data_IF_081692144155
#
_entry.id   IF_081692144155
#
_cell.length_a   1.000
_cell.length_b   1.000
_cell.length_c   1.000
_cell.angle_alpha   90.00
_cell.angle_beta   90.00
_cell.angle_gamma   90.00
#
_symmetry.space_group_name_H-M   'P 1'
#
loop_
_entity.id
_entity.type
_entity.pdbx_description
1 polymer ?
#
# COMPACT_ATOMS: atom_id res chain seq x y z
N UNK A 1 47.80 6.93 -0.18
CA UNK A 1 46.94 7.42 -1.09
C UNK A 1 45.85 6.06 -2.43
N UNK A 2 47.07 5.36 -2.55
CA UNK A 2 46.42 4.14 -3.43
C UNK A 2 45.83 2.81 -2.47
N UNK A 3 45.92 2.88 -1.30
CA UNK A 3 45.13 2.18 -0.82
C UNK A 3 43.40 2.67 -0.31
N UNK A 4 43.14 3.41 0.01
CA UNK A 4 41.68 4.62 0.03
C UNK A 4 40.65 4.20 -1.38
N UNK A 5 41.57 4.22 -2.74
CA UNK A 5 40.62 3.92 -3.62
C UNK A 5 40.03 2.58 -4.12
N UNK A 6 41.53 1.58 -3.32
CA UNK A 6 40.83 0.59 -3.72
C UNK A 6 40.05 -0.17 -3.02
N UNK A 7 39.85 0.13 -1.53
CA UNK A 7 38.89 -0.40 -0.64
C UNK A 7 37.17 0.28 -1.09
N UNK A 8 37.56 1.54 -1.69
CA UNK A 8 36.04 2.21 -1.87
C UNK A 8 35.50 1.43 -3.56
N UNK A 9 36.47 1.22 -4.13
CA UNK A 9 36.12 0.21 -5.31
C UNK A 9 35.53 -1.00 -4.68
N UNK A 10 36.12 -1.69 -3.95
CA UNK A 10 35.25 -2.94 -3.40
C UNK A 10 34.56 -2.77 -2.62
N UNK A 11 33.96 -1.46 -2.15
CA UNK A 11 32.44 -1.15 -1.43
C UNK A 11 31.51 -1.05 -2.38
N UNK A 12 32.13 -0.67 -3.82
CA UNK A 12 31.10 -0.30 -4.97
C UNK A 12 30.24 -1.29 -5.72
N UNK A 13 31.40 -2.53 -5.75
CA UNK A 13 31.40 -3.96 -6.77
C UNK A 13 30.89 -4.61 -5.15
N UNK A 14 30.52 -4.82 -4.10
CA UNK A 14 29.64 -5.24 -3.17
C UNK A 14 28.26 -4.98 -3.16
N UNK A 15 27.91 -3.48 -3.61
CA UNK A 15 26.34 -3.22 -3.58
C UNK A 15 25.83 -3.26 -5.29
N UNK A 16 26.68 -3.97 -5.94
CA UNK A 16 26.32 -4.29 -7.32
C UNK A 16 25.83 -6.12 -7.41
N UNK A 17 26.31 -6.95 -6.46
CA UNK A 17 25.63 -8.19 -6.61
C UNK A 17 24.40 -8.70 -5.33
N UNK A 18 23.19 -7.38 -5.49
CA UNK A 18 22.16 -8.39 -4.85
C UNK A 18 21.59 -8.83 -5.95
N UNK A 19 21.56 -10.12 -6.04
CA UNK A 19 21.21 -11.08 -6.75
C UNK A 19 19.38 -11.03 -7.07
N UNK A 20 18.66 -10.18 -7.72
CA UNK A 20 17.57 -10.03 -7.71
C UNK A 20 16.61 -11.60 -7.52
N UNK A 21 16.45 -12.24 -6.56
CA UNK A 21 15.69 -13.55 -5.98
C UNK A 21 14.53 -13.11 -6.84
N UNK A 22 13.91 -13.93 -8.04
CA UNK A 22 13.59 -14.07 -8.42
C UNK A 22 11.88 -14.39 -8.02
N UNK A 23 11.29 -13.46 -7.92
CA UNK A 23 10.13 -14.06 -7.24
C UNK A 23 8.97 -15.32 -8.31
N UNK A 24 9.01 -16.63 -7.50
CA UNK A 24 8.20 -17.68 -8.43
C UNK A 24 6.86 -17.86 -7.66
N UNK A 25 5.80 -17.72 -8.42
CA UNK A 25 4.32 -17.85 -8.34
C UNK A 25 4.64 -19.79 -8.16
N UNK A 26 3.43 -20.30 -7.85
CA UNK A 26 2.72 -21.40 -8.00
C UNK A 26 1.11 -21.15 -8.91
N UNK A 27 1.27 -21.43 -10.00
CA UNK A 27 0.33 -21.34 -10.91
C UNK A 27 -1.49 -22.33 -10.91
N UNK A 28 -1.92 -21.92 -10.60
CA UNK A 28 -3.07 -23.04 -9.91
C UNK A 28 -3.96 -23.09 -10.93
N UNK A 29 -4.08 -22.08 -12.52
CA UNK A 29 -5.24 -21.78 -13.11
C UNK A 29 -4.73 -20.73 -14.35
N UNK A 30 -5.79 -20.64 -15.32
CA UNK A 30 -5.58 -19.47 -16.32
C UNK A 30 -5.45 -17.80 -16.23
N UNK A 31 -5.92 -17.94 -14.61
CA UNK A 31 -6.00 -16.58 -13.73
C UNK A 31 -5.48 -16.28 -12.46
N UNK A 32 -5.41 -17.53 -11.81
CA UNK A 32 -5.09 -17.73 -10.34
C UNK A 32 -3.63 -18.38 -10.18
N UNK A 33 -2.98 -17.72 -9.27
CA UNK A 33 -1.38 -17.84 -8.87
C UNK A 33 -0.88 -17.74 -7.50
N UNK A 34 -0.73 -18.49 -6.86
CA UNK A 34 0.03 -18.32 -4.82
C UNK A 34 1.36 -17.92 -5.16
N UNK A 35 1.69 -16.96 -4.42
CA UNK A 35 3.28 -16.72 -3.69
C UNK A 35 3.31 -16.55 -2.28
N UNK A 36 4.58 -17.78 -2.32
CA UNK A 36 4.97 -17.71 -0.78
C UNK A 36 5.61 -16.50 -0.62
N UNK A 37 5.51 -15.85 0.58
CA UNK A 37 6.19 -14.64 0.76
C UNK A 37 7.49 -14.97 1.19
N UNK A 38 8.22 -14.25 0.94
CA UNK A 38 9.82 -14.65 1.42
C UNK A 38 10.15 -13.63 2.70
N UNK A 39 10.24 -14.21 4.28
CA UNK A 39 10.64 -13.40 5.26
C UNK A 39 11.48 -12.46 5.63
N UNK A 40 11.48 -11.80 6.44
CA UNK A 40 12.45 -10.58 6.75
C UNK A 40 12.89 -9.35 5.90
N UNK A 41 12.13 -9.34 5.21
CA UNK A 41 11.59 -7.84 4.47
C UNK A 41 10.16 -6.86 4.65
N UNK A 42 10.69 -5.53 4.42
CA UNK A 42 9.35 -5.09 5.03
C UNK A 42 8.23 -4.58 4.09
N UNK A 43 8.58 -4.99 2.73
CA UNK A 43 7.79 -4.54 1.48
C UNK A 43 7.76 -5.84 0.70
N UNK A 44 7.01 -6.24 -0.15
CA UNK A 44 6.76 -6.45 -1.59
C UNK A 44 6.14 -5.20 -2.53
N UNK A 45 7.35 -4.72 -2.84
CA UNK A 45 7.16 -3.40 -4.33
C UNK A 45 6.47 -4.58 -5.41
N UNK A 46 5.37 -4.22 -5.86
CA UNK A 46 4.52 -5.05 -6.51
C UNK A 46 4.65 -4.13 -7.69
N UNK A 47 4.96 -4.41 -8.91
CA UNK A 47 4.84 -3.36 -10.37
C UNK A 47 3.39 -3.28 -11.25
N UNK A 48 3.32 -2.25 -11.24
CA UNK A 48 1.74 -1.77 -11.63
C UNK A 48 2.08 -1.43 -13.34
N UNK A 49 1.00 -1.48 -14.06
CA UNK A 49 0.72 -1.15 -16.02
C UNK A 49 -0.87 -0.59 -15.91
N UNK A 50 -1.19 0.29 -15.79
CA UNK A 50 -2.40 0.81 -15.64
C UNK A 50 -3.21 0.60 -16.58
N UNK A 51 -2.76 -0.07 -17.71
CA UNK A 51 -3.69 -0.39 -19.10
C UNK A 51 -4.24 -2.03 -18.41
N UNK A 52 -3.93 -2.53 -17.48
CA UNK A 52 -4.64 -3.93 -17.39
C UNK A 52 -5.66 -3.48 -15.87
N UNK A 53 -6.57 -4.75 -16.55
CA UNK A 53 -7.55 -5.27 -15.20
C UNK A 53 -6.68 -5.30 -13.75
N UNK A 54 -8.00 -4.83 -12.99
CA UNK A 54 -7.15 -5.73 -11.79
C UNK A 54 -6.87 -6.69 -11.68
N UNK A 55 -5.69 -7.14 -10.27
CA UNK A 55 -5.36 -8.53 -10.22
C UNK A 55 -6.16 -7.90 -8.10
N UNK A 56 -6.87 -9.13 -7.94
CA UNK A 56 -7.50 -9.29 -6.68
C UNK A 56 -6.25 -10.35 -5.80
N UNK A 57 -6.08 -9.62 -4.75
CA UNK A 57 -4.88 -10.05 -3.88
C UNK A 57 -5.54 -10.57 -2.51
N UNK A 58 -5.31 -11.75 -1.92
CA UNK A 58 -5.88 -11.85 -0.39
C UNK A 58 -4.61 -12.26 0.38
N UNK A 59 -3.92 -11.73 1.17
CA UNK A 59 -2.61 -11.82 1.98
C UNK A 59 -3.26 -12.54 3.15
N UNK A 60 -2.49 -13.52 2.82
CA UNK A 60 -2.75 -14.92 4.26
C UNK A 60 -1.43 -14.97 5.12
N UNK A 61 -1.82 -14.89 6.47
CA UNK A 61 -0.98 -15.29 7.46
C UNK A 61 -0.66 -17.26 7.73
N UNK A 62 0.37 -17.33 8.82
CA UNK A 62 0.83 -18.57 8.68
C UNK A 62 -0.31 -19.55 9.26
N UNK A 63 -1.51 -19.33 9.50
CA UNK A 63 -2.93 -20.05 9.75
C UNK A 63 -3.82 -20.51 8.73
N UNK A 64 -3.51 -19.63 7.49
CA UNK A 64 -4.17 -19.36 6.50
C UNK A 64 -5.29 -18.20 6.78
N UNK A 65 -5.62 -17.62 7.24
CA UNK A 65 -6.45 -16.10 8.03
C UNK A 65 -6.00 -15.10 7.11
N UNK A 66 -6.84 -14.55 6.40
CA UNK A 66 -6.53 -13.20 5.35
C UNK A 66 -6.45 -12.15 6.12
N UNK A 67 -5.42 -11.62 6.55
CA UNK A 67 -5.20 -10.42 7.10
C UNK A 67 -5.95 -8.85 6.77
N UNK A 68 -5.75 -9.52 4.94
CA UNK A 68 -5.81 -8.35 4.04
C UNK A 68 -6.22 -8.40 2.76
N UNK A 69 -7.41 -7.65 2.13
CA UNK A 69 -7.41 -8.13 0.61
C UNK A 69 -7.38 -6.71 -0.25
N UNK A 70 -6.55 -6.54 -1.17
CA UNK A 70 -6.30 -5.36 -2.03
C UNK A 70 -6.43 -5.76 -3.53
N UNK A 71 -6.82 -4.83 -4.33
CA UNK A 71 -7.18 -4.67 -5.82
C UNK A 71 -5.39 -4.32 -6.27
N UNK A 72 -5.12 -4.94 -7.45
CA UNK A 72 -3.29 -4.08 -7.97
C UNK A 72 -3.49 -4.44 -9.41
N UNK A 73 -3.26 -3.08 -10.53
CA UNK A 73 -3.29 -3.58 -11.91
C UNK A 73 -2.20 -4.31 -11.90
N UNK A 74 -1.69 -5.36 -11.76
CA UNK A 74 -0.30 -5.74 -11.45
C UNK A 74 0.13 -5.73 -12.96
N UNK A 75 1.38 -6.02 -13.25
CA UNK A 75 2.10 -5.53 -14.51
C UNK A 75 2.01 -6.63 -15.33
N UNK A 76 1.60 -7.22 -16.67
CA UNK A 76 1.58 -8.34 -17.19
C UNK A 76 2.54 -8.23 -18.51
N UNK A 77 2.88 -7.23 -19.53
CA UNK A 77 3.46 -7.16 -20.50
C UNK A 77 5.44 -5.69 -20.10
N UNK A 78 4.49 -4.64 -18.71
CA UNK A 78 5.90 -3.96 -18.82
C UNK A 78 5.21 -3.12 -17.34
N UNK A 79 6.20 -1.98 -16.98
CA UNK A 79 5.83 -2.04 -15.63
C UNK A 79 5.91 0.00 -15.75
N UNK A 80 4.74 0.30 -15.05
CA UNK A 80 4.79 2.12 -15.53
C UNK A 80 5.35 2.58 -14.09
N UNK A 81 4.66 1.59 -12.44
CA UNK A 81 5.44 2.23 -11.94
C UNK A 81 5.73 0.87 -10.63
N UNK A 82 5.64 1.17 -9.47
CA UNK A 82 5.34 0.16 -8.24
C UNK A 82 5.09 1.17 -7.16
N UNK A 83 4.09 -0.31 -6.36
CA UNK A 83 3.39 0.11 -4.93
C UNK A 83 3.94 -0.65 -4.41
N UNK A 84 4.15 -0.22 -2.90
CA UNK A 84 4.61 -1.37 -1.64
C UNK A 84 3.59 -2.04 -1.16
N UNK A 85 3.80 -3.08 -1.04
CA UNK A 85 2.88 -3.97 -0.39
C UNK A 85 3.17 -4.42 1.02
N UNK A 86 3.36 -4.05 2.33
CA UNK A 86 3.63 -4.29 3.44
C UNK A 86 3.57 -5.49 3.68
N UNK A 87 4.59 -6.59 4.30
CA UNK A 87 4.35 -8.32 4.62
C UNK A 87 3.85 -8.05 5.86
N UNK A 88 3.52 -7.14 6.98
CA UNK A 88 3.11 -8.36 8.44
C UNK A 88 2.96 -9.07 8.92
N UNK A 89 3.39 -10.08 9.13
CA UNK A 89 2.94 -11.35 9.00
C UNK A 89 2.31 -12.61 8.12
N UNK A 90 2.27 -11.31 6.64
CA UNK A 90 2.26 -12.48 5.38
C UNK A 90 3.10 -13.30 5.52
N UNK A 91 2.59 -15.06 5.06
CA UNK A 91 3.13 -16.21 4.63
C UNK A 91 2.88 -16.23 3.22
N UNK A 92 1.81 -15.92 2.53
CA UNK A 92 1.19 -16.34 1.27
C UNK A 92 0.16 -15.10 0.97
N UNK A 93 0.66 -15.18 -0.51
CA UNK A 93 -0.55 -14.20 -1.08
C UNK A 93 -1.09 -15.04 -2.33
N UNK A 94 -2.39 -14.86 -2.46
CA UNK A 94 -3.63 -15.72 -3.72
C UNK A 94 -3.78 -14.73 -4.30
N UNK A 95 -3.51 -14.78 -6.03
CA UNK A 95 -3.82 -13.30 -6.63
C UNK A 95 -4.89 -14.66 -7.53
N UNK A 96 -5.53 -13.76 -8.02
CA UNK A 96 -6.57 -13.54 -9.10
C UNK A 96 -6.51 -12.55 -9.74
N UNK A 97 -6.11 -13.35 -11.46
CA UNK A 97 -6.33 -11.80 -12.35
C UNK A 97 -7.76 -11.73 -13.07
N UNK A 98 -7.88 -10.43 -12.83
CA UNK A 98 -9.59 -10.47 -13.43
C UNK A 98 -9.50 -9.95 -14.76
N UNK A 99 -10.44 -9.71 -16.22
CA UNK A 99 -10.24 -9.87 -17.06
C UNK A 99 -10.11 -10.54 -18.30
N UNK A 100 -10.22 -10.56 -19.46
CA UNK A 100 -10.12 -11.58 -20.38
C UNK A 100 -8.26 -11.54 -20.92
N UNK A 101 -8.14 -12.90 -20.54
CA UNK A 101 -6.44 -13.35 -19.86
C UNK A 101 -6.17 -14.00 -21.38
N UNK A 102 -7.04 -14.58 -22.42
CA UNK A 102 -6.91 -15.30 -23.50
C UNK A 102 -5.57 -15.14 -24.19
N UNK A 103 -5.35 -13.68 -24.52
CA UNK A 103 -4.52 -12.75 -25.11
C UNK A 103 -3.11 -12.21 -24.80
N UNK A 104 -3.12 -12.80 -23.04
CA UNK A 104 -2.19 -12.05 -22.32
C UNK A 104 -0.92 -13.15 -22.48
N UNK A 105 -0.97 -14.53 -22.64
CA UNK A 105 0.09 -15.12 -22.55
C UNK A 105 -0.55 -15.74 -20.83
N UNK A 106 0.34 -17.08 -20.48
CA UNK A 106 0.52 -17.90 -19.31
C UNK A 106 0.61 -16.87 -18.34
N UNK A 107 -0.19 -16.90 -17.36
CA UNK A 107 -0.08 -16.34 -15.90
C UNK A 107 1.38 -16.77 -15.41
N UNK A 108 2.07 -17.59 -14.85
CA UNK A 108 3.54 -17.45 -14.94
C UNK A 108 4.84 -16.76 -15.82
N UNK A 109 4.07 -16.38 -16.81
CA UNK A 109 5.29 -15.65 -17.24
C UNK A 109 5.04 -14.31 -17.71
N UNK A 110 3.95 -13.40 -16.73
CA UNK A 110 3.32 -12.08 -16.52
C UNK A 110 4.82 -11.56 -16.09
N UNK A 111 5.47 -10.14 -16.57
CA UNK A 111 6.13 -9.28 -16.02
C UNK A 111 6.57 -8.87 -14.46
N UNK A 112 5.14 -8.97 -14.00
CA UNK A 112 5.14 -8.85 -12.43
C UNK A 112 6.35 -10.07 -11.69
N UNK A 113 6.14 -11.31 -12.24
CA UNK A 113 7.03 -11.95 -11.65
C UNK A 113 8.02 -11.71 -11.61
N UNK A 114 8.62 -11.61 -13.00
CA UNK A 114 9.90 -10.87 -12.84
C UNK A 114 10.61 -9.62 -11.99
N UNK A 115 9.56 -8.10 -12.14
CA UNK A 115 9.86 -7.36 -11.42
C UNK A 115 9.24 -7.18 -9.94
N UNK A 116 8.56 -8.01 -9.27
CA UNK A 116 8.24 -7.71 -7.93
C UNK A 116 9.75 -8.22 -7.35
N UNK A 117 9.88 -6.70 -6.12
CA UNK A 117 11.04 -6.84 -5.29
C UNK A 117 10.72 -6.77 -3.94
N UNK A 118 11.44 -7.31 -3.31
CA UNK A 118 11.34 -7.66 -1.89
C UNK A 118 12.87 -6.30 -1.33
N UNK A 119 12.02 -5.45 -0.55
CA UNK A 119 12.24 -4.69 -0.08
C UNK A 119 12.29 -3.70 1.69
N UNK A 120 12.98 -3.15 2.20
CA UNK A 120 13.13 -2.32 3.51
C UNK A 120 12.47 -1.28 3.09
N UNK A 121 12.53 -0.74 2.44
CA UNK A 121 12.16 0.83 2.04
C UNK A 121 11.31 0.49 0.83
N UNK A 122 10.92 1.89 0.69
CA UNK A 122 10.00 2.37 -0.48
C UNK A 122 10.32 3.88 -0.75
N UNK A 123 10.87 4.19 -2.03
CA UNK A 123 10.98 5.26 -2.07
C UNK A 123 9.68 6.21 -2.60
N UNK A 124 9.55 7.36 -1.71
CA UNK A 124 8.43 8.43 -1.31
C UNK A 124 8.29 9.78 -2.16
N UNK A 125 9.77 9.71 -2.70
CA UNK A 125 10.31 10.99 -3.25
C UNK A 125 9.03 11.75 -4.39
N UNK A 126 8.09 11.82 -4.30
CA UNK A 126 7.26 12.08 -5.81
C UNK A 126 8.17 13.62 -6.06
N UNK A 127 8.53 13.22 -7.41
CA UNK A 127 8.69 13.95 -8.61
C UNK A 127 8.01 13.88 -9.88
N UNK A 128 7.13 14.00 -9.74
CA UNK A 128 5.66 13.95 -10.46
C UNK A 128 5.69 15.42 -11.44
N UNK A 129 5.49 15.93 -12.73
CA UNK A 129 5.71 17.06 -13.12
C UNK A 129 4.77 17.68 -12.38
N UNK A 130 3.36 17.52 -12.49
CA UNK A 130 2.14 18.18 -11.81
C UNK A 130 1.87 17.30 -10.60
N UNK A 131 2.70 17.48 -9.68
CA UNK A 131 2.75 17.72 -8.13
C UNK A 131 2.14 18.67 -7.78
N UNK A 132 0.92 18.99 -6.91
CA UNK A 132 1.15 20.42 -6.63
C UNK A 132 1.69 21.16 -5.39
N UNK A 133 2.08 22.56 -5.56
CA UNK A 133 3.08 22.83 -4.56
C UNK A 133 2.89 23.24 -3.23
N UNK A 134 1.38 23.51 -3.36
CA UNK A 134 0.65 23.70 -1.67
C UNK A 134 -0.58 23.09 -1.38
N UNK A 135 -1.01 22.65 -2.24
CA UNK A 135 -2.09 21.33 -1.36
C UNK A 135 -1.66 20.28 -1.03
N UNK A 136 -2.05 20.00 0.28
CA UNK A 136 -2.28 18.85 0.02
C UNK A 136 -2.02 17.45 0.00
N UNK A 137 -1.47 16.27 -0.47
CA UNK A 137 -1.31 15.69 -1.86
C UNK A 137 -0.22 14.07 -0.38
N UNK A 138 -1.13 12.85 -0.55
CA UNK A 138 -0.15 11.68 -0.23
C UNK A 138 0.83 11.45 -0.98
N UNK A 139 2.22 10.85 -0.06
CA UNK A 139 3.55 10.82 -0.93
C UNK A 139 3.30 9.74 -2.00
N UNK A 140 2.45 9.03 -2.61
CA UNK A 140 2.21 8.34 -3.64
C UNK A 140 0.63 7.84 -3.17
N UNK A 141 0.06 7.10 -4.65
CA UNK A 141 -1.09 6.44 -4.63
C UNK A 141 -2.37 7.59 -4.82
N UNK A 142 -3.28 7.01 -5.24
CA UNK A 142 -4.66 7.86 -4.90
C UNK A 142 -5.30 8.92 -3.87
N UNK A 143 -5.80 9.89 -3.91
CA UNK A 143 -6.20 10.65 -3.03
C UNK A 143 -7.52 11.29 -3.35
N UNK A 144 -8.45 11.35 -2.55
CA UNK A 144 -9.78 11.89 -2.76
C UNK A 144 -10.49 12.87 -1.69
N UNK A 145 -12.11 12.25 -0.77
CA UNK A 145 -12.37 13.35 0.49
C UNK A 145 -11.22 13.14 1.09
N UNK A 146 -11.19 14.82 2.18
CA UNK A 146 -10.52 14.96 3.38
C UNK A 146 -11.40 14.15 4.43
N UNK A 147 -11.02 13.58 5.22
CA UNK A 147 -11.69 12.59 6.28
C UNK A 147 -11.35 13.51 7.52
N UNK A 148 -12.40 13.34 8.81
CA UNK A 148 -11.94 13.37 10.23
C UNK A 148 -11.23 14.28 10.84
N UNK A 149 -10.76 15.40 10.19
CA UNK A 149 -10.09 16.72 10.74
C UNK A 149 -10.25 16.92 11.98
N UNK A 150 -9.51 16.66 12.61
CA UNK A 150 -9.34 17.69 13.93
C UNK A 150 -8.14 18.38 14.94
N UNK A 151 -8.05 18.55 15.87
CA UNK A 151 -6.83 19.16 16.65
C UNK A 151 -6.85 19.12 17.74
N UNK A 152 -5.57 17.57 18.55
CA UNK A 152 -5.24 17.31 20.14
C UNK A 152 -4.07 17.75 20.40
N UNK A 153 -3.67 18.34 21.62
CA UNK A 153 -2.34 18.54 21.86
C UNK A 153 -0.88 18.82 20.72
N UNK A 154 -1.78 20.32 20.37
CA UNK A 154 -1.10 20.92 19.23
C UNK A 154 -0.54 20.14 18.31
N UNK A 155 -1.40 19.35 17.89
CA UNK A 155 -1.18 18.94 16.44
C UNK A 155 -2.70 18.65 15.73
N UNK A 156 -2.49 19.24 14.58
CA UNK A 156 -3.39 19.31 13.47
C UNK A 156 -3.41 17.44 13.05
N UNK A 157 -4.29 16.96 12.82
CA UNK A 157 -4.95 15.44 12.27
C UNK A 157 -5.59 15.62 11.29
N UNK A 158 -5.39 14.87 9.79
CA UNK A 158 -6.44 14.98 8.57
C UNK A 158 -6.29 13.72 7.81
N UNK A 159 -7.12 12.81 8.05
CA UNK A 159 -7.91 11.74 7.78
C UNK A 159 -7.98 11.81 6.33
N UNK A 160 -7.55 10.84 5.44
CA UNK A 160 -8.40 11.28 3.67
C UNK A 160 -8.24 9.99 2.91
N UNK A 161 -9.69 9.45 1.90
CA UNK A 161 -9.71 8.54 0.86
C UNK A 161 -8.73 8.09 0.52
N UNK A 162 -7.58 7.05 0.44
CA UNK A 162 -6.53 6.75 -0.05
C UNK A 162 -6.73 5.14 -0.55
N UNK A 163 -6.16 4.76 -1.78
CA UNK A 163 -5.79 3.88 -2.41
C UNK A 163 -4.24 3.62 -2.68
N UNK A 164 -3.50 2.91 -1.70
CA UNK A 164 -1.87 3.12 -1.46
C UNK A 164 -1.78 2.28 -2.66
N UNK A 165 -2.55 1.79 -3.98
CA UNK A 165 -1.81 0.53 -4.57
C UNK A 165 -2.14 0.69 -6.26
N UNK A 166 -2.20 1.79 -6.13
CA UNK A 166 -2.96 2.57 -7.96
C UNK A 166 -2.96 3.70 -7.62
N UNK A 167 -3.39 4.61 -9.34
CA UNK A 167 -3.64 5.72 -9.56
C UNK A 167 -4.60 6.27 -9.77
N UNK A 168 -5.61 5.23 -9.37
CA UNK A 168 -7.23 5.89 -9.74
C UNK A 168 -7.68 5.23 -7.64
N UNK A 169 -9.22 5.37 -8.00
CA UNK A 169 -10.09 5.31 -7.34
C UNK A 169 -10.15 3.35 -6.83
N UNK A 170 -9.75 2.80 -5.73
CA UNK A 170 -10.03 1.80 -5.67
C UNK A 170 -9.16 1.39 -4.17
N UNK A 171 -9.47 0.64 -3.61
CA UNK A 171 -8.64 -0.08 -1.93
C UNK A 171 -9.46 1.05 -0.91
N UNK A 172 -9.94 1.80 -0.84
CA UNK A 172 -10.45 2.88 -0.25
C UNK A 172 -9.92 2.80 1.22
N UNK A 173 -8.85 3.30 2.16
CA UNK A 173 -8.85 3.52 3.30
C UNK A 173 -8.77 4.80 3.79
N UNK A 174 -8.37 5.04 4.76
CA UNK A 174 -8.17 6.01 5.95
C UNK A 174 -6.12 6.59 6.00
N UNK A 175 -6.02 7.39 4.88
CA UNK A 175 -4.81 7.76 5.09
C UNK A 175 -4.74 9.03 6.25
N UNK A 176 -3.66 9.19 6.56
CA UNK A 176 -3.11 9.90 7.57
C UNK A 176 -1.85 11.16 7.74
N UNK A 177 -2.02 11.84 7.30
CA UNK A 177 -0.84 13.25 8.12
C UNK A 177 -1.40 13.81 9.14
N UNK A 178 -0.46 14.69 9.65
CA UNK A 178 -0.41 15.49 11.02
C UNK A 178 0.78 16.96 10.74
N UNK A 179 0.11 18.17 10.78
CA UNK A 179 0.70 19.04 10.53
C UNK A 179 0.60 20.28 12.16
N UNK A 180 1.76 20.57 12.72
CA UNK A 180 1.52 21.81 13.81
C UNK A 180 1.36 23.34 13.11
N UNK A 181 0.79 23.27 11.84
CA UNK A 181 1.23 24.58 11.48
C UNK A 181 -0.24 24.61 10.25
N UNK A 182 -0.50 23.66 10.01
CA UNK A 182 -1.77 23.45 8.55
C UNK A 182 -0.80 23.98 6.95
N UNK A 183 0.76 23.58 7.21
CA UNK A 183 1.01 23.95 5.93
C UNK A 183 1.96 23.11 5.79
N UNK A 184 2.99 22.83 6.58
CA UNK A 184 3.56 21.67 6.67
C UNK A 184 3.18 20.40 7.38
N UNK A 185 2.93 19.23 6.34
CA UNK A 185 2.45 17.75 6.72
C UNK A 185 3.42 16.83 6.71
N UNK A 186 3.43 16.43 7.59
CA UNK A 186 4.28 14.87 8.07
C UNK A 186 3.43 13.47 7.44
N UNK A 187 3.37 12.71 6.78
CA UNK A 187 2.38 11.69 6.40
C UNK A 187 2.53 10.69 7.30
N UNK A 188 1.97 9.72 7.98
CA UNK A 188 2.14 8.85 9.06
C UNK A 188 1.43 7.79 8.26
N UNK A 189 1.43 6.48 9.05
CA UNK A 189 1.10 4.76 8.85
C UNK A 189 -0.75 5.14 8.51
N UNK A 190 -1.05 4.04 7.55
CA UNK A 190 -2.42 4.47 7.73
C UNK A 190 -3.57 4.04 8.85
N UNK A 191 -4.26 5.16 9.04
CA UNK A 191 -5.52 4.94 10.11
C UNK A 191 -6.35 4.40 10.19
N UNK A 192 -6.94 3.95 8.98
CA UNK A 192 -7.99 2.66 9.03
C UNK A 192 -8.22 1.92 7.53
N UNK A 193 -7.72 0.70 7.82
CA UNK A 193 -7.39 0.12 6.37
C UNK A 193 -9.21 -0.94 6.67
N UNK A 194 -8.96 -1.06 5.34
CA UNK A 194 -10.39 -2.38 4.74
C UNK A 194 -10.70 -3.35 5.74
N UNK A 195 -11.52 -4.09 5.84
CA UNK A 195 -11.40 -5.14 6.71
C UNK A 195 -13.33 -5.97 6.12
N UNK A 196 -13.56 -7.09 6.60
CA UNK A 196 -14.31 -8.30 6.06
C UNK A 196 -15.55 -7.43 6.10
N UNK A 197 -16.00 -6.11 6.90
CA UNK A 197 -17.08 -5.18 6.44
C UNK A 197 -16.84 -4.09 4.73
N UNK A 198 -15.68 -4.81 4.25
CA UNK A 198 -15.37 -3.87 3.06
C UNK A 198 -14.31 -2.45 2.90
N UNK A 199 -14.73 -1.65 2.44
CA UNK A 199 -13.89 -0.35 2.34
C UNK A 199 -14.08 0.56 3.30
N UNK A 200 -13.23 1.54 3.58
CA UNK A 200 -13.32 2.17 4.33
C UNK A 200 -14.08 3.60 3.34
N UNK A 201 -14.81 4.51 3.65
CA UNK A 201 -15.58 5.36 3.21
C UNK A 201 -15.22 6.30 4.09
N UNK A 202 -16.30 7.53 3.77
CA UNK A 202 -15.92 8.82 4.32
C UNK A 202 -16.33 9.11 5.68
N UNK A 203 -16.28 9.88 6.44
CA UNK A 203 -16.41 10.25 7.81
C UNK A 203 -15.80 11.24 8.29
N UNK A 204 -16.22 11.46 10.09
CA UNK A 204 -15.53 12.25 10.41
C UNK A 204 -15.23 11.59 12.05
N UNK A 205 -14.24 12.73 12.73
CA UNK A 205 -13.43 12.56 14.07
C UNK A 205 -14.39 13.12 15.41
N UNK A 206 -14.37 12.97 16.24
CA UNK A 206 -14.48 13.80 17.55
C UNK A 206 -13.68 13.28 18.39
N UNK A 207 -13.14 14.60 19.39
CA UNK A 207 -12.02 14.42 20.84
C UNK A 207 -13.48 14.20 21.91
N UNK A 208 -13.02 12.73 22.24
CA UNK A 208 -14.12 12.83 23.48
C UNK A 208 -13.33 12.59 24.97
N UNK A 209 -12.72 13.48 25.58
CA UNK A 209 -11.53 13.61 26.95
C UNK A 209 -9.88 13.13 25.82
N UNK A 210 -9.89 11.92 26.11
CA UNK A 210 -8.69 11.45 26.38
C UNK A 210 -8.73 10.45 24.45
N UNK A 211 -9.62 9.92 24.56
CA UNK A 211 -9.68 9.49 22.80
C UNK A 211 -10.74 9.88 21.78
N UNK A 212 -10.26 9.71 20.66
CA UNK A 212 -10.89 9.95 19.70
C UNK A 212 -11.18 8.83 19.28
N UNK A 213 -12.79 9.26 18.43
CA UNK A 213 -13.64 8.40 17.76
C UNK A 213 -14.04 8.66 16.45
N UNK A 214 -13.82 8.30 15.63
CA UNK A 214 -13.94 7.91 14.31
C UNK A 214 -15.25 7.52 13.60
N UNK A 215 -16.22 8.22 12.94
CA UNK A 215 -17.02 7.75 12.77
C UNK A 215 -17.17 7.60 10.87
N UNK A 216 -16.98 6.12 10.70
CA UNK A 216 -17.06 5.77 8.71
C UNK A 216 -18.16 5.22 8.36
N UNK A 217 -18.16 4.97 7.21
CA UNK A 217 -19.23 4.20 6.32
C UNK A 217 -18.34 2.67 5.80
N UNK A 218 -18.57 1.30 6.72
CA UNK A 218 -17.71 0.16 5.83
C UNK A 218 -18.58 0.43 4.53
N UNK A 219 -18.04 0.03 3.44
CA UNK A 219 -18.88 0.11 2.25
C UNK A 219 -18.53 -1.46 1.51
N UNK A 220 -19.16 -2.43 1.84
CA UNK A 220 -18.56 -3.67 0.95
C UNK A 220 -20.28 -4.16 0.69
N UNK A 221 -21.32 -5.28 0.77
CA UNK A 221 -21.77 -5.47 -0.02
C UNK A 221 -23.34 -4.67 0.80
N UNK A 222 -23.07 -4.17 1.89
CA UNK A 222 -24.25 -3.01 2.13
C UNK A 222 -23.08 -1.57 3.03
N UNK A 223 -23.73 -0.53 2.59
CA UNK A 223 -23.10 0.17 3.12
C UNK A 223 -23.32 0.10 4.71
N UNK A 224 -22.54 0.64 5.60
CA UNK A 224 -23.37 0.48 6.84
C UNK A 224 -22.22 1.69 7.40
N UNK A 225 -23.00 2.77 9.03
CA UNK A 225 -22.36 3.30 9.94
C UNK A 225 -21.39 2.62 10.94
N UNK A 226 -20.05 2.59 10.97
CA UNK A 226 -19.50 2.10 11.68
C UNK A 226 -18.61 3.37 12.53
N UNK A 227 -17.95 2.23 14.10
CA UNK A 227 -17.13 3.71 14.51
C UNK A 227 -15.91 3.01 15.02
N UNK A 228 -14.87 3.47 15.23
CA UNK A 228 -13.46 3.14 15.76
C UNK A 228 -12.71 3.96 16.61
N UNK A 229 -11.86 3.43 17.34
CA UNK A 229 -11.41 4.30 18.80
C UNK A 229 -10.27 4.09 18.66
N UNK A 230 -9.47 5.69 19.02
CA UNK A 230 -8.48 5.60 19.16
C UNK A 230 -7.65 5.96 20.77
N UNK A 231 -6.99 5.24 21.69
CA UNK A 231 -6.45 5.85 23.36
C UNK A 231 -5.16 6.80 22.88
N UNK A 232 -4.52 6.36 21.26
CA UNK A 232 -2.89 6.99 21.34
C UNK A 232 -2.78 8.58 20.80
N UNK A 233 -3.94 9.40 20.55
CA UNK A 233 -4.02 10.20 19.90
C UNK A 233 -4.57 10.35 18.69
N UNK A 234 -5.67 9.36 17.74
CA UNK A 234 -4.99 9.38 16.72
C UNK A 234 -4.98 8.80 15.43
N UNK A 235 -3.15 8.29 15.87
CA UNK A 235 -2.35 7.34 15.47
C UNK A 235 -2.94 6.12 14.99
N UNK A 236 -3.57 5.62 16.13
CA UNK A 236 -4.32 3.73 15.47
C UNK A 236 -5.42 3.68 15.86
N UNK A 237 -6.28 2.96 15.30
CA UNK A 237 -7.93 2.87 15.82
C UNK A 237 -7.95 1.28 16.09
N UNK A 238 -9.08 1.15 17.20
CA UNK A 238 -9.62 -0.05 17.40
C UNK A 238 -11.34 -0.10 16.79
N UNK A 239 -11.34 -0.72 15.99
CA UNK A 239 -13.03 -1.14 15.54
C UNK A 239 -13.77 -2.08 15.76
#
# INVERSE_FOLDING_TARGET
MKMKKTILMLMAVMMALATKAQVKPTVLGDKHAMLKVKQGQKYLLLPVQESEDIAAIAVLDGKNEMSKRLNVKLAIDRVDYFVPLELKGAKLLDIEFHGDRRQKGAVGEFVCWKEMKYSDTFDTTNRERFRPVYHHTPQYGWMNDPNGMFYKDGVWHLYYQWNPYGSQWENMTWGHSTSRDLIHWEAQPTALEMDWLGSIFSGSCVVKGDEVVAMYTSAGHHQTQSLAFSKDGGRTFRK
#
